data_IF_515481714477
#
_entry.id   IF_515481714477
#
_cell.length_a   1.000
_cell.length_b   1.000
_cell.length_c   1.000
_cell.angle_alpha   90.00
_cell.angle_beta   90.00
_cell.angle_gamma   90.00
#
_symmetry.space_group_name_H-M   'P 1'
#
loop_
_entity.id
_entity.type
_entity.pdbx_description
1 polymer ?
#
# COMPACT_ATOMS: atom_id res chain seq x y z
N UNK A 1 -7.02 24.53 17.39
CA UNK A 1 -7.31 23.36 15.83
C UNK A 1 -8.08 22.33 16.20
N UNK A 2 -9.17 22.20 15.08
CA UNK A 2 -10.44 20.86 15.37
C UNK A 2 -9.61 19.59 15.29
N UNK A 3 -10.44 18.82 15.81
CA UNK A 3 -9.93 17.21 15.88
C UNK A 3 -9.85 17.21 14.76
N UNK A 4 -10.66 17.17 13.36
CA UNK A 4 -10.15 16.68 11.93
C UNK A 4 -9.07 17.11 11.46
N UNK A 5 -8.20 18.23 12.06
CA UNK A 5 -7.24 18.78 11.59
C UNK A 5 -6.37 17.87 12.02
N UNK A 6 -6.20 17.50 13.07
CA UNK A 6 -5.11 16.28 13.81
C UNK A 6 -5.22 15.09 12.99
N UNK A 7 -5.75 14.48 12.38
CA UNK A 7 -6.26 13.53 11.23
C UNK A 7 -5.63 13.48 9.90
N UNK A 8 -5.48 14.46 10.07
CA UNK A 8 -4.37 14.93 8.97
C UNK A 8 -2.83 15.17 8.50
N UNK A 9 -2.31 15.27 10.05
CA UNK A 9 -1.08 15.48 10.86
C UNK A 9 -0.85 14.13 11.46
N UNK A 10 -0.51 13.13 10.72
CA UNK A 10 0.44 11.82 11.50
C UNK A 10 1.55 11.91 12.69
N UNK A 11 2.08 13.22 12.33
CA UNK A 11 3.08 13.52 13.12
C UNK A 11 3.77 13.74 14.15
N UNK A 12 2.07 14.32 15.40
CA UNK A 12 2.32 15.04 16.80
C UNK A 12 2.36 14.17 17.77
N UNK A 13 2.18 13.05 17.64
CA UNK A 13 1.86 11.96 19.11
C UNK A 13 2.05 10.66 18.59
N UNK A 14 2.69 10.00 17.83
CA UNK A 14 2.99 8.69 17.57
C UNK A 14 4.48 8.48 17.08
N UNK A 15 4.80 7.45 18.01
CA UNK A 15 6.03 6.89 17.69
C UNK A 15 6.32 6.37 16.43
N UNK A 16 7.43 6.52 16.03
CA UNK A 16 7.80 6.05 14.66
C UNK A 16 9.11 4.80 14.98
N UNK A 17 9.88 3.71 14.65
CA UNK A 17 10.60 2.93 14.67
C UNK A 17 11.15 2.84 13.22
N UNK A 18 12.27 3.15 12.95
CA UNK A 18 13.16 3.24 11.78
C UNK A 18 13.67 1.75 12.26
N UNK A 19 13.83 1.03 11.18
CA UNK A 19 14.66 -0.10 10.75
C UNK A 19 15.40 -0.72 9.68
N UNK A 20 16.83 -1.18 9.74
CA UNK A 20 17.42 -1.47 9.29
C UNK A 20 17.83 -2.57 9.60
N UNK A 21 17.74 -4.17 8.79
CA UNK A 21 18.24 -4.88 9.15
C UNK A 21 18.68 -6.35 8.36
N UNK A 22 19.28 -7.16 8.14
CA UNK A 22 18.90 -7.78 7.09
C UNK A 22 17.99 -9.34 7.40
N UNK A 23 17.84 -8.97 8.42
CA UNK A 23 16.50 -10.08 9.41
C UNK A 23 17.20 -11.12 10.38
N UNK A 24 16.60 -11.99 10.44
CA UNK A 24 16.61 -12.87 11.53
C UNK A 24 15.81 -14.02 11.45
N UNK A 25 15.36 -13.60 13.08
CA UNK A 25 14.31 -15.15 13.38
C UNK A 25 12.99 -14.28 13.32
N UNK A 26 12.20 -15.39 12.07
CA UNK A 26 10.94 -14.91 11.90
C UNK A 26 9.77 -15.24 13.24
N UNK A 27 9.77 -15.92 14.00
CA UNK A 27 8.94 -15.92 15.25
C UNK A 27 9.69 -14.78 15.84
N UNK A 28 10.64 -14.28 16.13
CA UNK A 28 10.85 -13.34 16.91
C UNK A 28 10.53 -12.14 16.20
N UNK A 29 10.40 -11.80 14.50
CA UNK A 29 9.90 -10.63 13.96
C UNK A 29 8.15 -10.83 14.20
N UNK A 30 7.23 -11.98 14.15
CA UNK A 30 6.15 -12.10 14.29
C UNK A 30 5.92 -11.52 15.67
N UNK A 31 6.26 -11.30 16.43
CA UNK A 31 6.49 -10.79 18.13
C UNK A 31 6.41 -9.56 17.91
N UNK A 32 7.30 -8.80 17.19
CA UNK A 32 7.57 -7.50 17.24
C UNK A 32 6.30 -7.35 16.07
N UNK A 33 5.97 -7.30 15.04
CA UNK A 33 4.74 -7.07 14.44
C UNK A 33 3.51 -7.34 15.69
N UNK A 34 3.17 -7.93 15.99
CA UNK A 34 2.20 -8.07 17.09
C UNK A 34 2.83 -6.88 17.69
N UNK A 35 3.82 -6.71 18.59
CA UNK A 35 4.22 -5.87 19.75
C UNK A 35 4.16 -4.37 18.74
N UNK A 36 4.59 -3.38 17.56
CA UNK A 36 4.38 -2.63 16.98
C UNK A 36 3.11 -2.53 16.87
N UNK A 37 2.03 -3.27 16.15
CA UNK A 37 0.34 -2.64 16.43
C UNK A 37 0.03 -2.23 17.91
N UNK A 38 -0.10 -3.53 18.71
CA UNK A 38 -0.29 -3.06 20.15
C UNK A 38 -0.16 -2.11 20.75
N UNK A 39 1.37 -1.49 20.53
CA UNK A 39 2.00 -0.39 21.20
C UNK A 39 1.90 0.95 20.19
N UNK A 40 0.76 0.45 18.99
CA UNK A 40 0.87 1.84 17.88
C UNK A 40 1.59 2.46 17.70
N UNK A 41 2.82 1.46 17.03
CA UNK A 41 4.13 2.13 16.77
C UNK A 41 4.05 2.07 15.12
N UNK A 42 4.40 3.16 14.34
CA UNK A 42 4.68 3.26 12.89
C UNK A 42 6.00 2.39 12.41
N UNK A 43 5.81 2.04 11.31
CA UNK A 43 7.32 1.09 10.88
C UNK A 43 7.77 2.50 9.48
N UNK A 44 9.23 2.41 9.61
CA UNK A 44 9.88 3.12 8.84
C UNK A 44 10.96 2.74 8.36
N UNK A 45 11.54 2.74 7.19
CA UNK A 45 12.60 2.35 5.95
C UNK A 45 13.09 3.53 5.83
N UNK A 46 14.11 4.01 6.13
CA UNK A 46 15.01 5.35 5.45
C UNK A 46 15.74 5.25 4.33
N UNK A 47 15.59 6.11 3.58
CA UNK A 47 16.75 5.99 2.77
C UNK A 47 18.14 5.57 2.89
N UNK A 48 18.74 4.49 2.02
CA UNK A 48 19.68 3.54 2.09
C UNK A 48 19.54 2.66 3.40
N UNK A 49 18.40 2.65 4.11
CA UNK A 49 18.76 1.62 4.93
C UNK A 49 17.59 0.14 3.78
N UNK A 50 18.00 -0.83 4.92
CA UNK A 50 17.54 -2.37 4.01
C UNK A 50 16.72 -2.85 5.51
N UNK A 51 16.15 -3.41 5.06
CA UNK A 51 15.02 -4.52 6.04
C UNK A 51 14.35 -5.71 5.35
N UNK A 52 15.58 -6.92 5.44
CA UNK A 52 15.10 -8.11 4.67
C UNK A 52 14.58 -9.00 5.56
N UNK A 53 14.05 -10.31 5.14
CA UNK A 53 13.46 -11.34 5.68
C UNK A 53 12.50 -11.76 6.75
N UNK A 54 13.27 -11.94 8.11
CA UNK A 54 12.39 -11.20 9.29
C UNK A 54 12.00 -10.23 9.77
N UNK A 55 13.41 -9.05 9.13
CA UNK A 55 12.83 -7.33 9.44
C UNK A 55 11.88 -6.74 8.25
N UNK A 56 11.61 -8.01 7.43
CA UNK A 56 10.11 -7.04 6.63
C UNK A 56 8.90 -7.28 7.16
N UNK A 57 9.01 -8.63 7.94
CA UNK A 57 7.79 -9.54 8.66
C UNK A 57 7.65 -8.43 9.63
N UNK A 58 8.32 -8.38 10.36
CA UNK A 58 8.23 -7.13 11.69
C UNK A 58 7.65 -6.16 11.19
N UNK A 59 8.27 -5.28 10.23
CA UNK A 59 8.06 -4.24 9.08
C UNK A 59 6.39 -3.89 9.10
N UNK A 60 5.83 -5.01 9.07
CA UNK A 60 4.46 -5.11 8.32
C UNK A 60 3.30 -5.24 9.71
N UNK A 61 3.83 -5.24 10.68
CA UNK A 61 3.55 -4.08 12.39
C UNK A 61 3.27 -3.21 12.37
N UNK A 62 3.58 -1.91 11.42
CA UNK A 62 3.47 -0.73 11.96
C UNK A 62 1.80 -0.04 11.77
N UNK A 63 1.27 0.02 12.68
CA UNK A 63 0.06 0.60 12.67
C UNK A 63 0.07 2.29 13.79
N UNK A 64 -1.13 2.76 13.50
CA UNK A 64 -2.15 3.76 14.28
C UNK A 64 -3.22 3.47 14.46
N UNK A 65 -3.40 4.09 15.75
CA UNK A 65 -5.31 3.96 16.20
C UNK A 65 -5.40 5.52 15.55
N UNK A 66 -6.73 5.57 14.98
CA UNK A 66 -7.66 6.90 14.34
C UNK A 66 -8.70 6.80 14.82
N UNK A 67 -9.16 6.98 14.81
CA UNK A 67 -10.39 7.12 15.34
C UNK A 67 -11.52 6.06 16.13
N UNK A 68 -10.56 5.47 16.67
CA UNK A 68 -10.42 4.06 17.43
C UNK A 68 -10.91 3.01 16.34
N UNK A 69 -10.24 2.81 15.19
CA UNK A 69 -9.71 1.84 14.24
C UNK A 69 -8.33 2.15 13.81
N UNK A 70 -7.52 0.84 13.74
CA UNK A 70 -6.27 0.32 13.44
C UNK A 70 -6.03 0.77 12.29
N UNK A 71 -5.22 1.36 11.80
CA UNK A 71 -4.48 1.83 10.47
C UNK A 71 -3.19 1.15 10.48
N UNK A 72 -2.80 0.96 9.17
CA UNK A 72 -1.73 0.57 8.66
C UNK A 72 -0.75 2.04 8.28
N UNK A 73 0.72 2.10 9.30
CA UNK A 73 1.43 2.68 9.28
C UNK A 73 3.05 2.49 9.00
N UNK A 74 3.39 2.33 7.49
CA UNK A 74 4.15 2.09 7.32
C UNK A 74 5.17 2.31 5.77
N UNK A 75 5.82 2.83 5.91
CA UNK A 75 6.82 3.54 5.31
C UNK A 75 8.04 3.50 5.13
N UNK A 76 8.63 3.54 3.58
CA UNK A 76 9.60 3.40 2.81
C UNK A 76 10.02 4.56 2.19
N UNK A 77 11.42 5.03 2.55
CA UNK A 77 11.87 6.12 1.74
C UNK A 77 12.27 5.83 0.50
N UNK A 78 12.42 6.44 -0.75
CA UNK A 78 12.89 6.32 -1.55
C UNK A 78 14.33 6.19 -1.52
N UNK A 79 14.43 4.35 -2.22
CA UNK A 79 16.18 4.15 -1.77
C UNK A 79 16.31 3.37 -0.64
N UNK A 80 15.30 3.47 0.09
CA UNK A 80 14.98 2.36 1.45
C UNK A 80 14.69 0.78 0.58
N UNK A 81 15.57 -0.16 1.01
CA UNK A 81 15.11 -1.69 0.50
C UNK A 81 14.10 -2.60 1.34
N UNK A 82 13.18 -2.83 0.70
CA UNK A 82 12.10 -3.88 1.72
C UNK A 82 12.10 -5.34 0.68
N UNK A 83 12.44 -5.94 1.09
CA UNK A 83 12.58 -7.53 1.02
C UNK A 83 12.06 -8.87 1.62
N UNK A 84 11.14 -9.58 0.55
CA UNK A 84 10.65 -10.81 1.29
C UNK A 84 11.24 -12.02 0.75
N UNK A 85 11.20 -13.41 1.28
CA UNK A 85 11.53 -14.25 0.97
C UNK A 85 10.80 -15.39 1.60
N UNK A 86 11.20 -16.94 1.34
CA UNK A 86 10.75 -18.04 2.08
C UNK A 86 11.26 -18.18 3.07
N UNK A 87 10.39 -18.47 4.52
CA UNK A 87 11.21 -19.12 5.68
C UNK A 87 12.29 -20.18 5.17
N UNK A 88 13.62 -20.22 5.81
CA UNK A 88 14.39 -20.67 5.47
C UNK A 88 15.11 -21.32 7.04
N UNK A 89 15.71 -22.57 7.39
CA UNK A 89 16.31 -22.90 8.04
C UNK A 89 17.84 -22.85 7.59
N UNK A 90 18.88 -22.25 8.48
CA UNK A 90 20.18 -22.15 8.32
C UNK A 90 20.51 -23.41 9.03
N UNK A 91 21.36 -24.29 8.35
CA UNK A 91 21.92 -25.93 8.69
C UNK A 91 23.02 -25.71 8.85
N UNK A 92 23.92 -25.68 9.72
CA UNK A 92 25.75 -25.92 9.44
C UNK A 92 26.15 -27.10 8.39
N UNK A 93 26.53 -26.44 7.26
CA UNK A 93 26.68 -26.84 6.18
C UNK A 93 27.80 -28.42 6.91
N UNK A 94 27.81 -29.20 6.35
CA UNK A 94 29.00 -30.49 6.71
C UNK A 94 28.55 -31.90 7.49
N UNK A 95 27.43 -31.46 8.19
CA UNK A 95 26.93 -32.59 9.62
C UNK A 95 25.53 -33.04 8.62
N UNK A 96 25.55 -34.44 8.73
CA UNK A 96 24.24 -35.15 8.73
C UNK A 96 23.27 -34.98 9.73
N UNK A 97 22.16 -34.04 8.76
CA UNK A 97 21.01 -33.92 10.09
C UNK A 97 19.98 -34.95 10.45
N UNK A 98 20.05 -35.61 11.47
CA UNK A 98 18.87 -36.35 11.94
C UNK A 98 17.70 -35.98 10.98
N UNK A 99 16.70 -37.21 10.43
CA UNK A 99 15.66 -36.72 9.86
C UNK A 99 14.46 -36.41 10.60
N UNK A 100 15.07 -36.36 11.94
CA UNK A 100 13.85 -35.57 13.14
C UNK A 100 13.81 -34.55 13.14
N UNK A 101 15.78 -33.37 13.30
CA UNK A 101 15.57 -31.94 13.06
C UNK A 101 15.08 -31.34 11.72
N UNK A 102 15.01 -32.32 10.77
CA UNK A 102 14.49 -32.03 9.43
C UNK A 102 12.79 -31.49 9.59
N UNK A 103 12.30 -32.71 9.70
CA UNK A 103 10.94 -33.08 10.18
C UNK A 103 10.49 -31.43 11.21
N UNK A 104 11.17 -31.63 12.31
CA UNK A 104 11.09 -30.42 13.44
C UNK A 104 11.00 -29.11 12.50
N UNK A 105 12.08 -28.32 11.73
CA UNK A 105 12.47 -27.48 10.70
C UNK A 105 11.07 -26.93 10.06
N UNK A 106 10.86 -28.43 8.99
CA UNK A 106 9.90 -27.87 8.37
C UNK A 106 8.66 -27.67 9.14
N UNK A 107 8.14 -28.25 10.22
CA UNK A 107 6.93 -28.23 10.85
C UNK A 107 6.89 -27.03 11.27
N UNK A 108 8.41 -26.18 11.96
CA UNK A 108 8.57 -24.75 12.15
C UNK A 108 8.27 -23.54 11.08
N UNK A 109 8.58 -23.99 9.84
CA UNK A 109 8.05 -23.32 8.63
C UNK A 109 6.93 -23.05 8.34
N UNK A 110 6.36 -24.06 8.49
CA UNK A 110 4.63 -24.12 8.26
C UNK A 110 3.37 -23.40 9.22
N UNK A 111 4.40 -23.61 10.42
CA UNK A 111 3.71 -22.83 11.41
C UNK A 111 4.07 -21.46 11.48
N UNK A 112 5.40 -20.75 10.84
CA UNK A 112 5.38 -19.42 11.45
C UNK A 112 4.55 -18.71 9.69
N UNK A 113 3.96 -19.80 8.74
CA UNK A 113 3.59 -19.35 7.66
C UNK A 113 2.23 -19.11 7.78
N UNK A 114 1.73 -20.54 8.55
CA UNK A 114 0.05 -20.47 8.99
C UNK A 114 -0.03 -19.32 10.15
N UNK A 115 0.87 -18.34 11.28
CA UNK A 115 0.89 -17.58 12.11
C UNK A 115 0.66 -16.45 11.30
N UNK A 116 1.04 -16.17 10.08
CA UNK A 116 1.30 -14.84 9.11
C UNK A 116 -0.04 -15.01 8.77
N UNK A 117 -0.58 -16.22 7.94
CA UNK A 117 -1.67 -15.99 7.54
C UNK A 117 -3.24 -15.60 8.46
N UNK A 118 -2.95 -16.19 9.79
CA UNK A 118 -4.03 -16.21 11.10
C UNK A 118 -4.11 -14.36 11.20
N UNK A 119 -2.93 -13.82 11.20
CA UNK A 119 -2.80 -12.18 11.17
C UNK A 119 -3.21 -11.20 10.26
N UNK A 120 -3.06 -11.77 9.05
CA UNK A 120 -3.45 -11.18 7.84
C UNK A 120 -4.87 -10.44 7.72
N UNK A 121 -5.41 -10.63 8.00
CA UNK A 121 -6.39 -9.42 8.28
C UNK A 121 -6.45 -8.30 9.30
N UNK A 122 -6.21 -9.07 10.40
CA UNK A 122 -5.36 -7.66 11.72
C UNK A 122 -4.59 -7.04 11.07
N UNK A 123 -3.62 -7.36 10.36
CA UNK A 123 -2.42 -6.55 9.59
C UNK A 123 -2.74 -5.88 8.59
N UNK A 124 -4.00 -6.13 7.96
CA UNK A 124 -4.19 -5.58 6.33
C UNK A 124 -3.30 -6.11 5.52
N UNK A 125 -2.65 -7.55 5.35
CA UNK A 125 -1.90 -8.05 4.48
C UNK A 125 -2.27 -8.72 3.32
N UNK A 126 -2.41 -8.88 2.43
CA UNK A 126 -2.76 -9.11 0.93
C UNK A 126 -2.38 -10.69 0.95
N UNK A 127 -2.69 -11.53 1.01
CA UNK A 127 -2.50 -12.76 0.24
C UNK A 127 -1.40 -12.64 -0.53
N UNK A 128 -1.67 -12.20 -1.62
CA UNK A 128 -0.56 -11.92 -2.92
C UNK A 128 0.86 -11.52 -2.68
N UNK A 129 0.84 -11.11 -0.93
CA UNK A 129 2.74 -10.88 -0.38
C UNK A 129 3.06 -12.35 0.22
N UNK A 130 1.39 -13.12 0.92
CA UNK A 130 2.52 -13.94 1.54
C UNK A 130 2.77 -14.93 0.59
N UNK A 131 2.01 -14.92 -0.74
CA UNK A 131 2.22 -15.58 -2.07
C UNK A 131 3.71 -15.60 -2.23
N UNK A 132 3.78 -14.28 -2.68
CA UNK A 132 5.41 -13.87 -3.22
C UNK A 132 6.54 -14.07 -2.23
N UNK A 133 6.30 -14.02 -1.15
CA UNK A 133 7.23 -14.66 -0.12
C UNK A 133 7.19 -15.60 -0.12
N UNK A 134 6.09 -16.48 -0.53
CA UNK A 134 6.83 -18.19 0.15
C UNK A 134 6.94 -18.23 -1.64
N UNK A 135 7.17 -17.93 -2.77
CA UNK A 135 7.63 -17.98 -4.08
C UNK A 135 8.58 -18.34 -4.40
N UNK A 136 9.65 -17.15 -3.24
CA UNK A 136 10.54 -16.46 -3.24
C UNK A 136 11.70 -17.77 -2.78
N UNK A 137 12.38 -18.09 -3.39
CA UNK A 137 13.46 -19.24 -3.04
C UNK A 137 14.16 -18.56 -1.68
N UNK A 138 14.73 -19.44 -0.61
CA UNK A 138 15.40 -18.82 0.32
C UNK A 138 16.65 -18.23 -0.04
N UNK A 139 17.31 -18.20 -0.85
CA UNK A 139 18.50 -18.14 -1.48
C UNK A 139 18.38 -16.74 -2.43
N UNK A 140 17.33 -16.50 -2.46
CA UNK A 140 16.93 -14.71 -3.04
C UNK A 140 16.15 -13.75 -2.54
N UNK A 141 15.94 -13.06 -2.94
CA UNK A 141 15.12 -11.59 -2.30
C UNK A 141 14.29 -11.04 -3.36
N UNK A 142 13.05 -11.17 -2.63
CA UNK A 142 12.13 -10.63 -3.29
C UNK A 142 12.12 -8.80 -2.88
N UNK A 143 12.82 -8.05 -3.73
CA UNK A 143 12.91 -7.04 -3.28
C UNK A 143 11.99 -5.72 -3.88
N UNK A 144 11.18 -5.26 -3.06
CA UNK A 144 10.07 -4.25 -4.01
C UNK A 144 10.97 -3.18 -4.81
N UNK A 145 10.08 -2.76 -5.33
CA UNK A 145 11.33 -1.84 -6.53
C UNK A 145 9.80 -0.88 -7.27
N UNK A 146 8.42 -1.44 -7.51
CA UNK A 146 7.45 -1.13 -7.98
C UNK A 146 6.28 -0.42 -7.63
N UNK A 147 6.04 0.64 -7.83
CA UNK A 147 4.82 1.29 -7.33
C UNK A 147 3.33 0.61 -7.44
N UNK A 148 3.40 -0.13 -8.14
CA UNK A 148 2.78 -1.78 -8.08
C UNK A 148 2.54 -2.87 -6.86
N UNK A 149 3.64 -3.04 -6.45
CA UNK A 149 4.09 -3.94 -5.09
C UNK A 149 4.01 -2.82 -4.09
N UNK A 150 4.16 -1.92 -3.65
CA UNK A 150 3.68 -0.59 -2.93
C UNK A 150 2.80 -0.53 -2.45
N UNK A 151 2.19 -0.47 -3.70
CA UNK A 151 0.52 0.29 -3.61
C UNK A 151 -0.99 -1.07 -2.99
N UNK A 152 -1.07 -2.08 -4.04
CA UNK A 152 -1.28 -3.42 -3.42
C UNK A 152 -1.34 -4.23 -2.36
N UNK A 153 0.52 -4.16 -1.55
CA UNK A 153 0.44 -4.25 -0.42
C UNK A 153 0.40 -3.13 0.79
N UNK A 154 -0.19 -2.03 0.34
CA UNK A 154 -0.44 -1.07 1.40
C UNK A 154 0.39 -0.54 1.94
N UNK A 155 1.65 -0.18 1.29
CA UNK A 155 3.20 0.08 2.00
C UNK A 155 3.41 1.62 1.24
N UNK A 156 3.25 2.51 2.63
CA UNK A 156 3.57 4.07 1.40
C UNK A 156 4.96 4.31 1.64
N UNK A 157 5.37 5.13 -0.04
CA UNK A 157 6.49 5.48 -0.13
C UNK A 157 6.54 7.03 -0.34
N UNK A 158 7.78 7.98 0.88
CA UNK A 158 7.98 9.01 1.41
C UNK A 158 8.02 10.01 0.35
N UNK A 159 7.14 10.43 -0.53
CA UNK A 159 7.02 11.23 -1.40
C UNK A 159 7.25 12.97 -1.19
N UNK A 160 7.69 13.91 -1.76
CA UNK A 160 7.44 15.32 -1.60
C UNK A 160 6.80 15.19 -2.61
N UNK A 161 5.45 15.71 -1.95
CA UNK A 161 4.04 16.70 -2.43
C UNK A 161 3.89 17.38 -2.43
N UNK A 162 4.99 18.68 -2.23
CA UNK A 162 4.48 20.13 -2.14
C UNK A 162 4.64 20.45 -3.40
N UNK A 163 4.99 19.97 -4.88
CA UNK A 163 5.16 19.95 -5.98
C UNK A 163 3.74 19.26 -6.91
N UNK A 164 3.42 18.45 -6.02
CA UNK A 164 2.47 17.85 -6.49
C UNK A 164 0.98 18.51 -7.35
N UNK A 165 0.30 18.43 -8.46
CA UNK A 165 -0.66 19.05 -8.51
C UNK A 165 -1.32 17.36 -9.61
N UNK A 166 -2.64 17.03 -9.09
CA UNK A 166 -3.41 16.02 -10.02
C UNK A 166 -3.72 16.65 -11.14
N UNK A 167 -3.40 16.25 -11.64
CA UNK A 167 -3.95 16.34 -13.47
C UNK A 167 -5.15 15.28 -13.72
N UNK A 168 -6.13 15.58 -14.88
CA UNK A 168 -7.20 14.66 -15.46
C UNK A 168 -6.62 12.96 -15.56
N UNK A 169 -5.29 12.69 -15.48
CA UNK A 169 -4.81 11.61 -16.24
C UNK A 169 -4.03 11.11 -14.66
N UNK A 170 -4.01 11.71 -13.78
CA UNK A 170 -3.43 11.56 -12.99
C UNK A 170 -5.35 10.42 -11.72
N UNK A 171 -5.67 11.68 -12.03
CA UNK A 171 -7.49 11.33 -11.07
C UNK A 171 -7.67 9.79 -12.52
N UNK A 172 -7.56 9.74 -13.66
CA UNK A 172 -7.65 8.67 -13.52
C UNK A 172 -7.26 7.10 -13.55
N UNK A 173 -5.58 7.37 -13.17
CA UNK A 173 -5.05 6.46 -12.59
C UNK A 173 -5.42 5.82 -11.71
N UNK A 174 -5.78 6.65 -10.44
CA UNK A 174 -6.13 6.44 -9.45
C UNK A 174 -7.35 5.41 -9.04
N UNK A 175 -8.30 6.19 -9.99
CA UNK A 175 -9.10 5.12 -10.17
C UNK A 175 -9.29 4.02 -10.88
N UNK A 176 -8.60 4.18 -11.47
CA UNK A 176 -8.17 2.16 -12.48
C UNK A 176 -7.71 1.53 -11.40
N UNK A 177 -6.21 2.16 -11.12
CA UNK A 177 -5.76 1.05 -10.28
C UNK A 177 -5.99 0.91 -8.66
N UNK A 178 -7.15 1.53 -8.33
CA UNK A 178 -7.83 1.53 -6.82
C UNK A 178 -8.65 -0.04 -6.31
N UNK A 179 -9.06 -0.23 -8.04
CA UNK A 179 -10.37 -1.43 -7.92
C UNK A 179 -9.12 -2.73 -7.22
N UNK A 180 -8.01 -2.25 -8.92
CA UNK A 180 -7.31 -3.70 -8.13
C UNK A 180 -6.47 -3.89 -7.19
N UNK A 181 -5.95 -2.67 -6.55
CA UNK A 181 -5.27 -2.69 -5.91
C UNK A 181 -5.62 -2.96 -4.27
N UNK A 182 -6.95 -2.83 -4.24
CA UNK A 182 -8.00 -2.98 -2.74
C UNK A 182 -8.03 -4.46 -2.89
N UNK A 183 -7.79 -5.41 -4.03
CA UNK A 183 -8.63 -6.73 -3.46
C UNK A 183 -6.67 -7.38 -3.39
N UNK A 184 -5.67 -6.40 -3.29
CA UNK A 184 -4.58 -6.89 -2.94
C UNK A 184 -3.81 -7.57 -4.65
N UNK A 185 -4.46 -7.11 -5.95
CA UNK A 185 -3.90 -7.81 -7.24
C UNK A 185 -3.04 -6.97 -7.60
N UNK A 186 -2.39 -7.51 -8.67
CA UNK A 186 -1.06 -6.71 -9.30
C UNK A 186 -1.70 -5.69 -10.87
N UNK A 187 -1.65 -4.90 -11.03
CA UNK A 187 -2.51 -3.73 -12.15
C UNK A 187 -1.20 -4.58 -13.42
N UNK A 188 0.13 -5.11 -13.55
CA UNK A 188 1.22 -6.00 -14.48
C UNK A 188 0.62 -7.48 -14.71
N UNK A 189 -0.51 -7.91 -13.65
CA UNK A 189 -0.74 -9.41 -13.69
C UNK A 189 -2.21 -8.77 -14.81
N UNK A 190 -3.23 -8.13 -14.31
CA UNK A 190 -4.29 -7.88 -15.05
C UNK A 190 -4.63 -7.56 -16.56
N UNK A 191 -3.53 -6.93 -16.39
CA UNK A 191 -2.85 -5.90 -17.77
C UNK A 191 -2.22 -7.34 -18.88
N UNK A 192 -1.24 -7.78 -18.57
CA UNK A 192 -1.13 -8.83 -18.82
C UNK A 192 -1.96 -9.69 -19.35
N UNK A 193 -3.43 -10.30 -18.43
CA UNK A 193 -4.25 -11.36 -18.80
C UNK A 193 -5.17 -10.32 -19.95
N UNK A 194 -5.05 -9.33 -20.36
CA UNK A 194 -5.59 -8.65 -21.60
C UNK A 194 -5.38 -8.42 -22.51
N UNK A 195 -3.76 -8.46 -22.86
CA UNK A 195 -3.26 -8.92 -23.51
C UNK A 195 -3.59 -9.93 -24.67
N UNK A 196 -4.57 -10.37 -25.24
CA UNK A 196 -4.89 -11.05 -26.24
C UNK A 196 -4.30 -10.82 -27.85
N UNK A 197 -3.62 -11.56 -28.78
CA UNK A 197 -3.42 -11.18 -29.87
C UNK A 197 -4.11 -10.44 -31.00
N UNK A 198 -5.49 -10.46 -30.26
CA UNK A 198 -6.59 -9.64 -30.53
C UNK A 198 -7.15 -7.82 -30.04
N UNK A 199 -6.92 -7.90 -29.02
CA UNK A 199 -6.85 -6.27 -28.63
C UNK A 199 -5.32 -6.13 -27.83
N UNK A 200 -4.99 -5.13 -28.45
CA UNK A 200 -3.86 -4.22 -28.46
C UNK A 200 -4.36 -3.06 -26.97
N UNK A 201 -5.38 -3.18 -26.59
CA UNK A 201 -5.99 -2.38 -25.96
C UNK A 201 -4.95 -1.85 -24.25
N UNK A 202 -4.34 -1.12 -24.44
CA UNK A 202 -3.62 -1.20 -23.29
C UNK A 202 -3.94 0.17 -22.74
N UNK A 203 -3.12 -0.15 -21.33
CA UNK A 203 -3.45 0.21 -19.65
C UNK A 203 -3.45 1.70 -20.13
N UNK A 204 -2.30 2.24 -20.95
CA UNK A 204 -2.22 3.92 -21.23
C UNK A 204 -3.27 4.44 -22.22
N UNK A 205 -4.25 3.37 -23.11
CA UNK A 205 -5.25 3.82 -23.51
C UNK A 205 -6.45 4.02 -22.50
N UNK A 206 -6.97 3.18 -21.69
CA UNK A 206 -7.34 3.64 -20.44
C UNK A 206 -7.72 4.60 -19.84
N UNK A 207 -6.71 4.52 -19.37
CA UNK A 207 -5.72 6.11 -18.52
C UNK A 207 -6.95 7.48 -19.09
N UNK A 208 -6.16 7.30 -20.96
CA UNK A 208 -6.57 8.47 -21.57
C UNK A 208 -8.20 8.45 -22.00
N UNK A 209 -9.08 7.21 -22.03
CA UNK A 209 -10.20 7.23 -22.48
C UNK A 209 -11.00 8.01 -20.73
N UNK A 210 -10.33 7.57 -19.49
CA UNK A 210 -11.11 7.67 -18.29
C UNK A 210 -10.61 9.68 -17.96
N UNK A 211 -9.68 9.83 -18.33
CA UNK A 211 -8.76 11.08 -18.07
C UNK A 211 -10.15 12.06 -19.25
N UNK A 212 -10.53 11.63 -20.11
CA UNK A 212 -11.28 12.60 -20.65
C UNK A 212 -13.01 12.69 -20.07
N UNK A 213 -13.24 11.88 -19.44
CA UNK A 213 -13.88 12.28 -18.56
C UNK A 213 -14.35 12.47 -16.76
N UNK A 214 -12.80 12.79 -16.57
CA UNK A 214 -12.62 13.32 -15.29
C UNK A 214 -13.09 15.00 -15.34
N UNK A 215 -14.01 15.60 -14.41
CA UNK A 215 -14.23 16.66 -14.15
C UNK A 215 -13.93 17.05 -12.72
N UNK A 216 -13.52 18.33 -12.70
CA UNK A 216 -13.08 18.88 -11.52
C UNK A 216 -13.94 19.64 -11.26
N UNK A 217 -14.24 19.85 -9.65
CA UNK A 217 -15.42 21.04 -9.39
C UNK A 217 -14.65 21.84 -8.83
N UNK A 218 -15.16 23.13 -8.77
CA UNK A 218 -14.82 24.33 -8.03
C UNK A 218 -14.26 23.66 -6.69
N UNK A 219 -12.79 24.77 -6.17
CA UNK A 219 -12.72 24.45 -5.04
C UNK A 219 -13.38 24.91 -3.83
N UNK A 220 -13.91 23.95 -2.83
CA UNK A 220 -14.33 24.31 -1.38
C UNK A 220 -13.30 24.85 -0.44
N UNK A 221 -13.78 26.14 0.32
CA UNK A 221 -13.01 26.48 1.63
C UNK A 221 -13.83 26.39 3.13
N UNK A 222 -13.27 25.58 3.96
CA UNK A 222 -13.57 25.10 4.71
C UNK A 222 -12.91 25.78 6.38
N UNK A 223 -12.94 26.27 7.48
CA UNK A 223 -11.56 26.72 8.60
C UNK A 223 -10.57 26.68 7.98
N UNK A 224 -10.11 26.99 6.99
CA UNK A 224 -8.82 27.22 6.50
C UNK A 224 -8.51 25.90 5.21
N UNK A 225 -8.80 25.11 5.41
CA UNK A 225 -8.63 23.96 4.90
C UNK A 225 -9.51 24.01 3.21
N UNK A 226 -8.59 23.88 2.25
CA UNK A 226 -9.00 23.72 0.59
C UNK A 226 -9.51 22.22 0.52
N UNK A 227 -10.45 21.93 0.05
CA UNK A 227 -11.20 20.73 -0.29
C UNK A 227 -11.21 20.53 -2.01
N UNK A 228 -10.33 20.06 -2.78
CA UNK A 228 -11.03 19.73 -4.79
C UNK A 228 -11.61 18.56 -4.54
N UNK A 229 -12.73 18.63 -5.25
CA UNK A 229 -13.40 17.22 -5.96
C UNK A 229 -13.01 16.97 -7.18
N UNK A 230 -13.05 15.75 -7.45
CA UNK A 230 -12.77 15.40 -9.33
C UNK A 230 -13.69 13.99 -9.16
N UNK A 231 -14.38 13.46 -10.48
CA UNK A 231 -14.87 12.66 -10.85
C UNK A 231 -14.51 12.31 -11.92
N UNK A 232 -15.32 10.84 -12.26
CA UNK A 232 -15.21 10.34 -13.51
C UNK A 232 -16.13 9.18 -13.11
N UNK A 233 -16.75 9.14 -14.51
CA UNK A 233 -18.31 8.25 -14.37
C UNK A 233 -18.28 7.03 -15.70
N UNK A 234 -18.51 5.98 -15.32
CA UNK A 234 -18.55 4.87 -16.75
C UNK A 234 -20.00 4.49 -16.59
N UNK A 235 -20.63 4.59 -17.77
CA UNK A 235 -21.98 4.14 -17.78
C UNK A 235 -21.76 3.09 -18.86
N UNK A 236 -21.95 1.74 -18.25
CA UNK A 236 -22.35 0.29 -18.73
C UNK A 236 -23.43 -0.46 -18.50
N UNK A 237 -23.43 -1.62 -18.59
CA UNK A 237 -24.59 -1.77 -17.62
C UNK A 237 -24.70 -1.53 -16.47
N UNK A 238 -23.65 -1.41 -15.50
CA UNK A 238 -23.73 -0.65 -14.21
C UNK A 238 -22.62 0.91 -14.30
N UNK A 239 -23.69 1.87 -13.88
CA UNK A 239 -22.94 2.83 -13.18
C UNK A 239 -21.66 2.85 -12.13
N UNK A 240 -20.67 2.71 -12.73
CA UNK A 240 -19.65 3.08 -11.81
C UNK A 240 -18.94 4.77 -11.86
N UNK A 241 -19.00 5.39 -10.17
CA UNK A 241 -18.62 6.32 -10.18
C UNK A 241 -17.38 6.16 -9.45
N UNK A 242 -16.15 6.99 -9.54
CA UNK A 242 -14.87 7.53 -8.83
C UNK A 242 -14.88 8.96 -8.52
N UNK A 243 -14.80 8.99 -7.57
CA UNK A 243 -14.47 10.26 -6.87
C UNK A 243 -12.92 10.64 -5.72
N UNK A 244 -12.24 11.46 -6.99
CA UNK A 244 -11.35 12.46 -5.73
C UNK A 244 -11.39 12.97 -4.93
N UNK A 245 -10.97 12.94 -3.57
CA UNK A 245 -10.71 14.14 -3.30
C UNK A 245 -9.44 14.12 -2.34
N UNK A 246 -9.56 15.69 -3.25
CA UNK A 246 -8.03 16.32 -2.75
C UNK A 246 -8.18 17.21 -1.54
N UNK A 247 -7.63 16.96 0.31
CA UNK A 247 -7.36 18.21 0.54
C UNK A 247 -6.62 18.74 0.46
N UNK A 248 -6.21 20.28 0.58
CA UNK A 248 -4.96 20.97 0.44
C UNK A 248 -4.50 21.99 1.95
N UNK A 249 -3.48 21.49 2.49
CA UNK A 249 -3.12 22.54 3.51
C UNK A 249 -1.98 22.45 3.44
N UNK A 250 -1.02 23.63 3.24
CA UNK A 250 0.54 24.22 3.54
C UNK A 250 0.52 23.57 2.05
N UNK A 251 -0.26 23.70 0.74
CA UNK A 251 0.23 23.45 -0.34
C UNK A 251 0.55 22.03 -0.84
N UNK A 252 0.34 21.36 0.09
CA UNK A 252 0.84 19.70 0.21
C UNK A 252 -1.30 19.22 -0.22
N UNK A 253 -0.93 18.22 -1.18
CA UNK A 253 -2.36 17.76 -1.32
C UNK A 253 -2.56 16.25 -0.72
N UNK A 254 -3.43 16.39 -0.55
CA UNK A 254 -3.55 14.31 0.07
C UNK A 254 -4.94 14.37 -0.49
N UNK A 255 -4.80 13.09 -1.40
CA UNK A 255 -5.66 12.34 -2.20
C UNK A 255 -6.33 11.54 -1.24
N UNK A 256 -8.15 11.49 -1.58
CA UNK A 256 -8.43 10.65 -1.48
C UNK A 256 -9.29 9.73 -2.54
N UNK A 257 -9.78 8.72 -2.22
CA UNK A 257 -10.31 7.99 -3.43
C UNK A 257 -11.73 7.25 -3.16
N UNK A 258 -12.74 7.57 -4.14
CA UNK A 258 -13.99 6.31 -3.45
C UNK A 258 -14.83 6.14 -4.50
N UNK A 259 -14.88 4.92 -4.47
CA UNK A 259 -15.49 3.88 -5.88
C UNK A 259 -17.09 3.56 -5.31
N UNK A 260 -17.82 4.06 -6.55
CA UNK A 260 -19.17 3.63 -5.91
C UNK A 260 -20.06 3.14 -7.15
N UNK A 261 -20.80 2.37 -6.84
CA UNK A 261 -22.09 1.82 -8.34
C UNK A 261 -23.06 2.85 -8.03
N UNK A 262 -23.14 4.22 -7.53
CA UNK A 262 -24.27 5.08 -7.77
C UNK A 262 -24.00 6.14 -8.77
N UNK A 263 -24.92 7.11 -8.58
CA UNK A 263 -24.55 8.38 -9.86
C UNK A 263 -23.92 9.28 -9.43
N UNK A 264 -23.15 10.15 -10.21
CA UNK A 264 -22.10 11.07 -9.58
C UNK A 264 -22.39 11.57 -8.40
N UNK A 265 -23.95 12.35 -8.27
CA UNK A 265 -24.64 13.18 -7.18
C UNK A 265 -24.18 12.47 -6.05
N UNK A 266 -24.72 11.20 -6.06
CA UNK A 266 -25.04 10.21 -4.57
C UNK A 266 -23.33 10.18 -4.54
N UNK A 267 -22.50 9.65 -5.12
CA UNK A 267 -21.15 9.75 -4.79
C UNK A 267 -20.28 10.28 -4.28
N UNK A 268 -20.43 11.48 -4.84
CA UNK A 268 -19.85 12.89 -4.46
C UNK A 268 -20.87 13.48 -3.20
N UNK A 269 -21.43 12.93 -2.75
CA UNK A 269 -22.69 13.16 -1.46
C UNK A 269 -21.68 12.16 -0.30
N UNK A 270 -21.48 11.24 -0.85
CA UNK A 270 -20.89 10.05 0.35
C UNK A 270 -19.19 10.52 0.56
N UNK A 271 -18.68 11.03 -0.36
CA UNK A 271 -17.28 11.60 -0.27
C UNK A 271 -16.94 12.82 0.51
N UNK A 272 -18.27 13.57 0.31
CA UNK A 272 -18.26 14.78 1.35
C UNK A 272 -18.62 14.53 2.73
N UNK A 273 -19.16 13.17 2.93
CA UNK A 273 -20.37 13.11 4.44
C UNK A 273 -18.73 11.90 5.13
N UNK A 274 -18.12 11.21 4.11
CA UNK A 274 -16.98 10.54 4.75
C UNK A 274 -15.56 11.32 5.78
N UNK A 275 -15.68 11.28 6.48
CA UNK A 275 -14.87 11.67 7.93
C UNK A 275 -14.16 10.62 7.90
N UNK A 276 -13.35 9.26 6.97
CA UNK A 276 -12.73 8.27 7.25
C UNK A 276 -11.30 9.01 6.69
N UNK A 277 -10.39 9.37 7.62
CA UNK A 277 -8.72 9.30 7.30
C UNK A 277 -8.04 8.47 7.31
N UNK A 278 -8.13 7.77 6.14
CA UNK A 278 -7.47 6.36 5.60
C UNK A 278 -6.16 7.06 5.27
N UNK A 279 -4.97 6.99 5.92
CA UNK A 279 -3.51 6.97 5.13
C UNK A 279 -3.08 6.31 4.18
N UNK A 280 -4.24 5.64 3.21
CA UNK A 280 -3.40 4.77 2.79
C UNK A 280 -2.63 5.43 1.48
N UNK A 281 -1.59 4.63 0.75
CA UNK A 281 -0.41 5.47 -0.11
C UNK A 281 -1.39 5.92 -1.35
N UNK A 282 -2.88 6.57 -1.26
CA UNK A 282 -3.23 6.67 -2.26
C UNK A 282 -2.61 7.98 -3.41
N UNK A 283 -1.33 8.50 -3.24
CA UNK A 283 -0.83 9.08 -4.19
C UNK A 283 0.35 7.84 -5.10
N UNK A 284 0.21 7.23 -4.76
CA UNK A 284 0.90 6.15 -5.30
C UNK A 284 0.33 5.71 -6.72
N UNK A 285 -1.28 5.64 -6.61
CA UNK A 285 -2.16 5.23 -7.49
C UNK A 285 -2.13 6.56 -8.64
N UNK A 286 -1.47 7.54 -8.39
CA UNK A 286 -1.20 8.87 -8.96
C UNK A 286 -0.18 8.18 -10.47
N UNK A 287 0.58 7.30 -9.70
CA UNK A 287 1.88 7.16 -10.46
C UNK A 287 1.39 5.63 -11.73
N UNK A 288 2.32 5.16 -12.54
CA UNK A 288 1.98 4.04 -13.69
C UNK A 288 2.71 3.32 -12.71
N UNK A 289 2.16 1.94 -12.72
CA UNK A 289 2.07 0.74 -12.07
C UNK A 289 3.72 -0.17 -12.11
N UNK A 290 4.64 0.46 -13.02
CA UNK A 290 5.93 -0.07 -13.24
C UNK A 290 6.79 0.84 -13.13
N UNK A 291 6.07 2.03 -12.52
CA UNK A 291 6.78 3.52 -12.27
C UNK A 291 8.36 2.64 -10.78
N UNK A 292 9.63 2.81 -10.95
CA UNK A 292 10.17 2.49 -9.80
C UNK A 292 10.45 3.47 -9.09
N UNK A 293 10.06 3.28 -7.52
CA UNK A 293 10.29 4.25 -6.40
C UNK A 293 11.70 4.47 -6.57
N UNK A 294 12.79 4.35 -6.50
CA UNK A 294 13.84 4.60 -6.53
C UNK A 294 14.21 5.71 -7.31
N UNK A 295 13.16 6.10 -8.50
CA UNK A 295 13.67 7.28 -9.70
C UNK A 295 12.63 8.88 -8.66
N UNK A 296 11.85 8.58 -7.42
CA UNK A 296 11.16 9.07 -6.80
C UNK A 296 12.37 10.32 -6.19
N UNK A 297 13.76 9.84 -6.29
CA UNK A 297 15.05 10.70 -5.58
C UNK A 297 14.96 12.65 -5.84
#
# INVERSE_FOLDING_TARGET
>A
MTDEVKGYYPDSHYVTITLDSPGGSLAEAIRLMDTFRDLQIATRIDAKATCLSACAVAFLGGSRLVANEFWTSRTVEPGGQLGFHAPSLSLPAGDLVPTQALTASYGLALESISSILDRRDRFDIPVSLVETMIATPPDQMYVLDKVDDFARWKIAVAMDQSKWRPDKADVARMCLNLGVWESGDSVARIDASFKSEANDYSRHQQVAEWAAKVKFLPPSRTTGIQTVYAYATETGMEVSTCVARFTIFKDQWYPRIFLSDSSPEIALQAAQQSNTSSPAPYMLHALPHDFSITALR
#
